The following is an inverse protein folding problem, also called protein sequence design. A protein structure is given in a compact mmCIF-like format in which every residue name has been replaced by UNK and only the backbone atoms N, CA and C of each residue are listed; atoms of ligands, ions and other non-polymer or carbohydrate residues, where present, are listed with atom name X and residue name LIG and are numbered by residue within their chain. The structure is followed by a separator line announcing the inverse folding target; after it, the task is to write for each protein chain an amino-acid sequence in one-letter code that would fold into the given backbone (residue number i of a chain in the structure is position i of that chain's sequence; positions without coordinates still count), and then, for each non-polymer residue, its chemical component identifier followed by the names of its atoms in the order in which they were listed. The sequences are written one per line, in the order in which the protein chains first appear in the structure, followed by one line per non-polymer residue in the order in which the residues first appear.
data_IF_072380934271
#
_entry.id   IF_072380934271
#
_cell.length_a   1.000
_cell.length_b   1.000
_cell.length_c   1.000
_cell.angle_alpha   90.00
_cell.angle_beta   90.00
_cell.angle_gamma   90.00
#
_symmetry.space_group_name_H-M   'P 1'
#
loop_
_entity.id
_entity.type
_entity.pdbx_description
1 polymer ?
#
# COMPACT_ATOMS: atom_id res chain seq x y z
N UNK A 1 -71.55 32.31 43.11
CA UNK A 1 -72.05 31.45 42.61
C UNK A 1 -72.91 30.65 43.62
N UNK A 2 -73.98 30.82 43.57
CA UNK A 2 -75.47 30.41 44.29
C UNK A 2 -76.66 30.26 43.42
N UNK A 3 -77.06 31.21 42.04
CA UNK A 3 -78.11 31.65 41.70
C UNK A 3 -78.46 30.94 40.26
N UNK A 4 -77.49 29.44 40.19
CA UNK A 4 -77.84 29.07 38.88
C UNK A 4 -78.32 27.68 38.86
N UNK A 5 -77.50 27.57 40.62
CA UNK A 5 -77.73 25.97 41.00
C UNK A 5 -79.78 25.82 41.42
N UNK A 6 -80.54 26.87 40.79
CA UNK A 6 -82.14 26.69 41.00
C UNK A 6 -83.22 25.88 40.21
N UNK A 7 -82.76 25.79 38.78
CA UNK A 7 -83.24 25.02 38.09
C UNK A 7 -83.77 24.05 38.01
N UNK A 8 -82.38 22.92 38.78
CA UNK A 8 -83.44 21.34 38.50
C UNK A 8 -82.92 20.85 39.81
N UNK A 9 -84.10 20.88 40.22
CA UNK A 9 -84.34 20.05 41.87
C UNK A 9 -84.12 18.55 41.71
N UNK A 10 -83.25 17.99 41.96
CA UNK A 10 -82.53 16.51 42.40
C UNK A 10 -83.38 16.52 43.84
N UNK A 11 -84.52 15.28 44.03
CA UNK A 11 -85.45 15.72 45.09
C UNK A 11 -85.04 14.95 46.39
N UNK A 12 -83.85 14.51 46.33
CA UNK A 12 -83.00 14.13 47.61
C UNK A 12 -81.49 14.31 47.52
N UNK A 13 -80.71 14.51 48.26
CA UNK A 13 -79.60 14.39 48.30
C UNK A 13 -78.23 13.55 47.62
N UNK A 14 -79.01 12.74 48.08
CA UNK A 14 -79.00 11.22 47.31
C UNK A 14 -78.82 11.29 45.60
N UNK A 15 -79.87 11.67 45.11
CA UNK A 15 -80.49 11.86 43.95
C UNK A 15 -79.41 12.90 43.69
N UNK A 16 -78.92 13.64 43.87
CA UNK A 16 -77.97 14.57 43.62
C UNK A 16 -76.36 14.10 43.11
N UNK A 17 -76.32 13.24 44.19
CA UNK A 17 -74.93 12.38 44.35
C UNK A 17 -75.30 11.36 43.28
N UNK A 18 -75.74 10.46 43.12
CA UNK A 18 -75.68 9.48 41.88
C UNK A 18 -75.57 10.15 40.36
N UNK A 19 -75.87 11.63 40.24
CA UNK A 19 -76.41 12.12 38.93
C UNK A 19 -74.48 12.85 39.03
N UNK A 20 -74.02 13.37 40.00
CA UNK A 20 -72.74 13.73 39.84
C UNK A 20 -71.82 13.15 39.81
N UNK A 21 -71.61 11.90 40.21
CA UNK A 21 -70.68 10.62 40.27
C UNK A 21 -71.04 9.99 38.91
N UNK A 22 -70.12 10.07 37.76
CA UNK A 22 -69.64 9.26 36.34
C UNK A 22 -70.41 8.01 36.81
N UNK A 23 -71.06 7.24 35.90
CA UNK A 23 -71.31 5.83 36.50
C UNK A 23 -70.33 5.17 36.29
N UNK A 24 -69.56 4.26 37.73
CA UNK A 24 -68.46 3.90 37.89
C UNK A 24 -68.49 2.98 36.43
N UNK A 25 -69.05 2.23 36.33
CA UNK A 25 -68.91 1.47 34.53
C UNK A 25 -68.38 2.46 33.58
N UNK A 26 -68.47 3.19 33.45
CA UNK A 26 -68.00 4.22 32.30
C UNK A 26 -66.48 4.71 32.47
N UNK A 27 -66.27 4.99 33.79
CA UNK A 27 -64.84 5.00 34.22
C UNK A 27 -64.13 3.51 33.85
N UNK A 28 -64.75 2.74 34.30
CA UNK A 28 -63.95 0.83 34.27
C UNK A 28 -63.51 0.87 33.02
N UNK A 29 -64.86 0.92 32.32
CA UNK A 29 -64.64 0.77 30.45
C UNK A 29 -63.74 1.97 30.22
N UNK A 30 -63.59 3.04 30.57
CA UNK A 30 -62.15 3.85 30.26
C UNK A 30 -60.67 3.82 30.20
N UNK A 31 -61.09 3.22 31.87
CA UNK A 31 -59.88 2.73 32.22
C UNK A 31 -59.02 1.20 31.26
N UNK A 32 -59.97 0.57 31.26
CA UNK A 32 -60.04 -0.67 30.40
C UNK A 32 -59.66 -0.44 28.77
N UNK A 33 -60.17 0.28 28.09
CA UNK A 33 -59.69 1.03 26.73
C UNK A 33 -58.26 1.56 26.95
N UNK A 34 -58.11 2.53 28.06
CA UNK A 34 -56.54 3.17 28.40
C UNK A 34 -55.49 1.68 28.35
N UNK A 35 -55.73 1.19 28.87
CA UNK A 35 -54.69 -0.12 29.19
C UNK A 35 -54.76 -1.06 28.05
N UNK A 36 -55.72 -0.87 27.31
CA UNK A 36 -55.20 -1.95 26.17
C UNK A 36 -54.86 -1.19 25.46
N UNK A 37 -55.31 0.07 24.83
CA UNK A 37 -54.89 1.28 24.22
C UNK A 37 -53.16 1.36 24.24
N UNK A 38 -52.90 1.40 25.42
CA UNK A 38 -51.16 1.63 25.65
C UNK A 38 -50.38 0.04 25.13
N UNK A 39 -51.53 -1.29 25.29
CA UNK A 39 -50.99 -2.55 25.08
C UNK A 39 -50.68 -2.37 23.82
N UNK A 40 -51.53 -2.32 22.89
CA UNK A 40 -51.47 -1.95 21.71
C UNK A 40 -50.46 -1.21 20.60
N UNK A 41 -50.59 0.59 21.53
CA UNK A 41 -48.90 1.42 21.17
C UNK A 41 -47.65 0.89 21.58
N UNK A 42 -47.78 -0.02 22.53
CA UNK A 42 -46.68 -1.03 22.55
C UNK A 42 -46.13 -2.16 21.64
N UNK A 43 -46.95 -2.64 22.00
CA UNK A 43 -46.66 -4.05 20.37
C UNK A 43 -46.40 -3.49 19.08
N UNK A 44 -47.14 -2.58 18.63
CA UNK A 44 -47.38 -2.14 17.54
C UNK A 44 -45.49 -1.37 17.58
N UNK A 45 -45.25 -0.59 18.43
CA UNK A 45 -43.95 0.21 18.45
C UNK A 45 -42.95 -0.80 18.40
N UNK A 46 -42.96 -2.14 19.25
CA UNK A 46 -41.75 -3.49 19.23
C UNK A 46 -41.54 -3.83 17.94
N UNK A 47 -42.63 -3.73 17.11
CA UNK A 47 -42.97 -4.54 16.11
C UNK A 47 -42.08 -3.86 14.60
N UNK A 48 -42.78 -2.47 14.74
CA UNK A 48 -41.93 -1.51 13.71
C UNK A 48 -40.64 -1.56 14.20
N UNK A 49 -39.92 -1.53 15.40
CA UNK A 49 -38.57 -1.49 16.02
C UNK A 49 -37.64 -2.75 15.44
N UNK A 50 -38.36 -3.82 15.25
CA UNK A 50 -38.20 -4.77 14.92
C UNK A 50 -37.53 -5.38 13.24
N UNK A 51 -38.74 -5.17 12.97
CA UNK A 51 -38.96 -4.61 11.21
C UNK A 51 -38.13 -3.73 11.01
N UNK A 52 -37.79 -2.95 11.41
CA UNK A 52 -36.50 -1.86 11.52
C UNK A 52 -35.30 -2.36 11.37
N UNK A 53 -34.81 -2.79 12.28
CA UNK A 53 -33.65 -3.91 12.60
C UNK A 53 -33.21 -5.05 12.11
N UNK A 54 -34.40 -5.67 11.41
CA UNK A 54 -34.43 -6.41 10.17
C UNK A 54 -33.82 -6.07 8.72
N UNK A 55 -34.32 -4.97 8.28
CA UNK A 55 -34.18 -4.24 7.41
C UNK A 55 -32.55 -4.09 7.52
N UNK A 56 -32.11 -3.21 8.82
CA UNK A 56 -30.90 -2.78 8.31
C UNK A 56 -29.79 -4.19 8.57
N UNK A 57 -30.13 -5.32 9.61
CA UNK A 57 -29.54 -6.31 9.18
C UNK A 57 -29.33 -7.37 8.04
N UNK A 58 -30.38 -7.26 7.42
CA UNK A 58 -30.77 -6.85 5.44
C UNK A 58 -29.53 -6.70 5.09
N UNK A 59 -29.87 -5.57 4.94
CA UNK A 59 -28.88 -4.35 4.23
C UNK A 59 -27.14 -4.59 4.55
N UNK A 60 -26.93 -4.75 5.65
CA UNK A 60 -25.18 -5.14 6.13
C UNK A 60 -24.98 -6.40 5.95
N UNK A 61 -25.95 -7.46 6.04
CA UNK A 61 -25.58 -8.71 5.49
C UNK A 61 -25.59 -9.06 3.70
N UNK A 62 -26.15 -7.76 3.03
CA UNK A 62 -25.79 -7.65 1.70
C UNK A 62 -24.92 -7.39 1.38
N UNK A 63 -24.37 -5.94 1.76
CA UNK A 63 -22.91 -5.18 1.60
C UNK A 63 -22.00 -6.06 1.96
N UNK A 64 -22.29 -7.31 2.71
CA UNK A 64 -21.01 -8.21 3.33
C UNK A 64 -19.66 -7.36 3.52
N UNK A 65 -19.76 -6.41 4.44
CA UNK A 65 -18.44 -5.47 4.65
C UNK A 65 -17.16 -6.23 5.30
N UNK A 66 -17.34 -7.26 6.27
CA UNK A 66 -16.06 -8.05 6.94
C UNK A 66 -15.59 -8.96 5.13
N UNK A 67 -16.31 -8.99 4.15
CA UNK A 67 -16.07 -9.93 2.80
C UNK A 67 -15.24 -8.80 2.60
N UNK A 68 -15.49 -7.49 2.01
CA UNK A 68 -14.83 -6.67 1.68
C UNK A 68 -13.71 -6.02 1.98
N UNK A 69 -13.70 -5.94 3.78
CA UNK A 69 -12.48 -5.64 4.50
C UNK A 69 -11.66 -6.53 4.09
N UNK A 70 -11.81 -8.21 4.14
CA UNK A 70 -10.98 -9.18 4.17
C UNK A 70 -10.59 -9.45 2.65
N UNK A 71 -11.07 -9.38 1.79
CA UNK A 71 -10.56 -8.64 0.41
C UNK A 71 -9.82 -8.00 -0.11
N UNK A 72 -9.59 -6.78 0.87
CA UNK A 72 -9.40 -5.09 0.81
C UNK A 72 -7.75 -5.61 1.63
N UNK A 73 -7.61 -6.45 2.73
CA UNK A 73 -6.57 -6.25 3.41
C UNK A 73 -5.89 -7.40 2.76
N UNK A 74 -6.25 -8.78 2.13
CA UNK A 74 -5.45 -9.82 1.31
C UNK A 74 -5.12 -9.30 0.50
N UNK A 75 -5.35 -8.19 -0.62
CA UNK A 75 -5.30 -7.50 -1.71
C UNK A 75 -4.00 -6.71 -1.38
N UNK A 76 -3.60 -5.74 -0.03
CA UNK A 76 -2.91 -4.69 0.04
C UNK A 76 -1.60 -5.50 0.24
N UNK A 77 -1.79 -6.86 1.32
CA UNK A 77 -0.79 -8.25 1.86
C UNK A 77 -0.32 -8.48 0.11
N UNK A 78 -0.56 -8.73 -0.75
CA UNK A 78 -0.09 -9.41 -1.84
C UNK A 78 0.05 -8.27 -2.58
N UNK A 79 -0.21 -7.01 -2.56
CA UNK A 79 0.66 -5.63 -2.98
C UNK A 79 1.98 -5.40 -2.85
N UNK A 80 1.82 -5.52 -1.14
CA UNK A 80 3.03 -4.98 -0.25
C UNK A 80 4.35 -6.00 -0.99
N UNK A 81 3.49 -7.23 -0.77
CA UNK A 81 4.77 -8.40 -1.00
C UNK A 81 5.58 -7.72 -2.62
N UNK A 82 4.73 -7.95 -3.55
CA UNK A 82 4.75 -8.03 -4.99
C UNK A 82 5.69 -6.71 -4.81
N UNK A 83 5.74 -5.36 -4.44
CA UNK A 83 6.48 -4.05 -4.51
C UNK A 83 7.44 -4.34 -3.69
N UNK A 84 8.18 -4.96 -2.59
CA UNK A 84 9.09 -5.37 -2.19
C UNK A 84 9.85 -6.31 -3.00
N UNK A 85 9.25 -7.61 -3.92
CA UNK A 85 9.83 -8.31 -4.36
C UNK A 85 10.81 -7.78 -5.38
N UNK A 86 10.05 -6.43 -6.24
CA UNK A 86 9.87 -6.11 -7.42
C UNK A 86 10.95 -5.06 -7.20
N UNK A 87 11.12 -4.46 -6.14
CA UNK A 87 12.30 -3.10 -6.06
C UNK A 87 13.32 -4.44 -5.69
N UNK A 88 13.62 -4.99 -4.58
CA UNK A 88 14.66 -6.22 -4.47
C UNK A 88 15.52 -6.51 -5.95
N UNK A 89 14.42 -7.00 -6.76
CA UNK A 89 14.82 -7.51 -8.27
C UNK A 89 15.51 -6.49 -8.62
N UNK A 90 15.17 -5.30 -9.20
CA UNK A 90 15.55 -4.24 -9.40
C UNK A 90 16.58 -3.75 -8.94
N UNK A 91 16.47 -3.46 -8.14
CA UNK A 91 17.90 -3.31 -7.26
C UNK A 91 19.31 -4.38 -7.61
N UNK A 92 18.91 -5.78 -7.24
CA UNK A 92 19.89 -6.48 -7.39
C UNK A 92 20.54 -6.39 -9.01
N UNK A 93 19.78 -6.15 -9.81
CA UNK A 93 19.71 -6.06 -11.21
C UNK A 93 20.55 -4.92 -11.96
N UNK A 94 20.68 -3.85 -11.00
CA UNK A 94 20.65 -2.72 -11.10
C UNK A 94 22.48 -2.55 -10.61
N UNK A 95 22.49 -3.21 -9.95
CA UNK A 95 24.12 -3.53 -9.02
C UNK A 95 24.48 -3.98 -9.85
N UNK A 96 24.21 -5.22 -10.44
CA UNK A 96 25.09 -6.30 -11.19
C UNK A 96 25.49 -5.46 -12.78
N UNK A 97 24.34 -4.64 -13.33
CA UNK A 97 24.70 -4.02 -14.33
C UNK A 97 25.53 -3.17 -14.26
N UNK A 98 25.68 -2.46 -13.24
CA UNK A 98 26.85 -1.42 -12.72
C UNK A 98 28.32 -2.02 -12.38
N UNK A 99 28.05 -3.12 -11.90
CA UNK A 99 29.77 -4.15 -11.46
C UNK A 99 29.78 -4.09 -12.86
N UNK A 100 29.08 -5.11 -13.87
CA UNK A 100 29.65 -5.53 -15.56
C UNK A 100 30.21 -4.06 -16.00
N UNK A 101 29.52 -2.72 -15.94
CA UNK A 101 30.28 -1.50 -16.65
C UNK A 101 31.19 -1.87 -15.92
N UNK A 102 31.58 -1.65 -15.01
CA UNK A 102 32.85 -1.33 -13.96
C UNK A 102 33.76 -1.90 -14.64
N UNK A 103 33.77 -3.19 -15.06
CA UNK A 103 34.67 -4.31 -15.32
C UNK A 103 34.87 -4.38 -16.86
N UNK A 104 33.75 -3.82 -17.49
CA UNK A 104 33.95 -3.32 -18.80
C UNK A 104 35.09 -2.36 -18.84
N UNK A 105 34.90 -0.93 -17.89
CA UNK A 105 35.64 0.35 -18.50
C UNK A 105 37.15 -0.62 -17.74
N UNK A 106 37.81 -0.99 -16.38
CA UNK A 106 38.55 -1.47 -16.16
C UNK A 106 39.20 -2.39 -17.15
N UNK A 107 38.58 -3.26 -18.12
CA UNK A 107 38.79 -3.95 -18.85
C UNK A 107 39.46 -2.97 -20.47
N UNK A 108 39.11 -1.92 -20.30
CA UNK A 108 39.39 -1.00 -21.56
C UNK A 108 40.56 0.09 -21.20
N UNK A 109 40.70 0.19 -19.94
CA UNK A 109 41.46 1.44 -19.49
C UNK A 109 43.26 0.87 -19.48
N UNK A 110 43.71 1.43 -20.30
CA UNK A 110 45.12 1.05 -20.71
C UNK A 110 46.31 1.50 -19.83
N UNK A 111 46.28 1.79 -18.86
CA UNK A 111 46.93 2.21 -17.33
C UNK A 111 46.64 0.83 -16.62
N UNK A 112 45.63 -0.32 -16.42
CA UNK A 112 45.21 -1.37 -16.10
C UNK A 112 46.45 -2.43 -16.71
N UNK A 113 46.46 -2.40 -17.69
CA UNK A 113 47.31 -2.90 -18.94
C UNK A 113 48.80 -2.70 -18.07
N UNK A 114 49.30 -1.68 -18.31
CA UNK A 114 50.41 -1.10 -18.02
C UNK A 114 50.95 -1.23 -16.76
N UNK A 115 49.93 -1.16 -15.73
CA UNK A 115 50.10 -1.52 -14.13
C UNK A 115 50.88 -2.74 -14.08
N UNK A 116 50.42 -3.78 -14.59
CA UNK A 116 50.43 -5.26 -14.64
C UNK A 116 52.00 -5.71 -15.40
N UNK A 117 52.99 -4.38 -15.18
CA UNK A 117 54.12 -4.92 -15.46
C UNK A 117 54.45 -5.11 -17.26
N UNK A 118 53.59 -5.16 -17.96
CA UNK A 118 53.65 -4.48 -19.38
C UNK A 118 53.74 -3.55 -20.00
N UNK A 119 54.47 -3.38 -20.90
CA UNK A 119 55.53 -2.25 -21.70
C UNK A 119 55.07 -1.84 -23.07
N UNK A 120 54.70 -0.49 -23.34
CA UNK A 120 54.09 -0.12 -24.65
C UNK A 120 55.19 0.27 -25.54
N UNK A 121 55.41 -0.23 -26.68
CA UNK A 121 57.14 -0.26 -27.13
C UNK A 121 56.59 0.46 -28.33
N UNK A 122 56.65 1.43 -28.55
CA UNK A 122 56.43 2.54 -29.82
C UNK A 122 57.92 3.15 -30.71
N UNK A 123 57.85 2.69 -32.35
CA UNK A 123 58.90 3.16 -33.11
C UNK A 123 58.24 4.30 -33.81
N UNK A 124 58.76 5.51 -33.97
CA UNK A 124 58.25 7.13 -34.67
C UNK A 124 56.44 6.70 -34.31
N UNK A 125 56.13 6.85 -33.27
CA UNK A 125 54.87 7.12 -32.97
C UNK A 125 54.15 5.94 -33.19
N UNK A 126 54.16 4.95 -33.70
CA UNK A 126 53.43 3.60 -34.05
C UNK A 126 53.57 2.48 -32.95
N UNK A 127 52.58 1.77 -32.93
CA UNK A 127 52.63 0.71 -31.64
C UNK A 127 54.15 -0.61 -32.38
N UNK A 128 54.90 -0.93 -31.97
CA UNK A 128 55.72 -2.34 -32.54
C UNK A 128 55.08 -3.49 -31.86
N UNK A 129 54.29 -4.34 -33.01
CA UNK A 129 53.75 -5.75 -32.43
C UNK A 129 54.13 -6.54 -33.38
N UNK A 130 55.76 -6.64 -33.93
CA UNK A 130 56.68 -8.01 -34.36
C UNK A 130 57.98 -7.15 -34.47
N UNK A 131 59.07 -8.09 -33.67
CA UNK A 131 60.38 -8.06 -34.38
C UNK A 131 60.84 -7.33 -35.51
N UNK A 132 59.89 -7.71 -36.52
CA UNK A 132 60.58 -7.81 -37.85
C UNK A 132 60.30 -6.65 -38.10
N UNK A 133 60.04 -5.61 -37.61
CA UNK A 133 59.43 -4.20 -37.96
C UNK A 133 61.20 -3.19 -37.38
N UNK A 134 61.75 -3.91 -37.00
CA UNK A 134 62.69 -2.69 -36.32
C UNK A 134 64.00 -3.29 -36.74
N UNK A 135 64.88 -2.14 -36.49
CA UNK A 135 66.28 -2.01 -37.17
C UNK A 135 67.13 -1.62 -36.30
N UNK A 136 68.28 -2.80 -36.09
CA UNK A 136 69.60 -2.57 -35.15
C UNK A 136 69.80 -0.95 -35.07
N UNK A 137 69.90 -0.22 -34.35
CA UNK A 137 70.14 1.19 -34.28
C UNK A 137 68.90 2.01 -33.93
N UNK A 138 67.50 1.38 -34.14
CA UNK A 138 66.91 2.22 -34.23
C UNK A 138 66.41 2.42 -32.64
N UNK A 139 65.81 3.77 -32.53
CA UNK A 139 65.57 4.69 -31.39
C UNK A 139 63.81 4.25 -31.29
N UNK A 140 63.38 3.45 -29.74
CA UNK A 140 62.42 3.28 -29.43
C UNK A 140 62.04 3.96 -27.81
N UNK A 141 60.39 4.68 -27.96
CA UNK A 141 59.86 4.66 -26.84
C UNK A 141 59.30 4.12 -25.94
N UNK A 142 59.67 3.53 -25.25
CA UNK A 142 58.96 2.71 -24.03
C UNK A 142 58.03 3.21 -23.33
N UNK A 143 56.93 3.14 -23.04
CA UNK A 143 56.11 3.53 -22.17
C UNK A 143 55.76 2.39 -21.26
N UNK A 144 55.89 2.90 -19.80
CA UNK A 144 55.69 1.92 -18.23
C UNK A 144 54.46 2.61 -17.41
N UNK A 145 54.06 1.82 -16.99
CA UNK A 145 53.03 2.23 -16.24
C UNK A 145 53.52 3.87 -15.34
N UNK A 146 54.47 3.73 -14.52
CA UNK A 146 55.27 5.33 -14.27
C UNK A 146 55.90 5.87 -15.08
N UNK A 147 55.86 6.89 -16.24
CA UNK A 147 56.87 7.16 -17.07
C UNK A 147 57.57 6.66 -18.15
N UNK A 148 58.32 6.95 -19.28
CA UNK A 148 58.76 7.03 -20.59
C UNK A 148 59.92 6.83 -20.58
N UNK A 149 60.42 5.80 -21.13
CA UNK A 149 61.96 5.41 -21.34
C UNK A 149 62.43 5.66 -22.97
N UNK A 150 63.65 5.75 -23.21
CA UNK A 150 64.19 6.14 -24.81
C UNK A 150 65.23 5.49 -24.79
N UNK A 151 64.74 4.45 -25.77
CA UNK A 151 65.89 3.04 -25.79
C UNK A 151 66.39 3.16 -27.31
N UNK A 152 67.61 2.35 -27.29
CA UNK A 152 68.33 2.23 -29.05
C UNK A 152 68.21 0.48 -28.71
N UNK A 153 67.83 -0.20 -30.29
CA UNK A 153 68.12 -1.07 -30.48
C UNK A 153 69.60 -1.38 -30.69
N UNK A 154 69.72 -2.23 -29.33
CA UNK A 154 71.73 -2.68 -30.21
C UNK A 154 71.43 -3.79 -30.82
N UNK A 155 70.73 -5.28 -31.03
CA UNK A 155 70.76 -6.20 -31.29
C UNK A 155 69.01 -6.62 -31.19
N UNK A 156 69.03 -7.67 -32.25
CA UNK A 156 67.64 -8.28 -32.82
C UNK A 156 67.99 -9.62 -32.76
N UNK A 157 67.09 -10.24 -32.36
CA UNK A 157 66.93 -12.17 -31.85
C UNK A 157 65.53 -12.42 -32.05
N UNK A 158 65.79 -12.98 -33.16
CA UNK A 158 64.41 -13.91 -33.48
C UNK A 158 64.30 -15.06 -32.42
N UNK A 159 63.70 -15.01 -31.52
CA UNK A 159 63.21 -16.45 -30.69
C UNK A 159 62.15 -17.40 -31.80
N UNK A 160 63.19 -18.57 -32.81
CA UNK A 160 62.28 -19.43 -33.50
C UNK A 160 61.91 -19.71 -32.03
N UNK A 161 60.10 -19.63 -32.16
CA UNK A 161 59.46 -21.19 -31.18
C UNK A 161 58.94 -22.28 -32.32
N UNK A 162 60.26 -23.09 -32.48
CA UNK A 162 59.54 -24.54 -32.61
C UNK A 162 58.18 -25.03 -31.49
#
# INVERSE_FOLDING_TARGET
LADLAADYSAHTPTAAAERAVPDLQDLVDQHLNRVMSVQDAIVFTLDNKTQELQVLQRRLRQVRPDRVLAQSTQRLSSLQHQLIQTVQSRMKQAQTQHQHLAEKLATLDPHGVLARGYAVVRAEAQVVRSVADLTVGQILEVQLSQGRLIVQVTAIELNSLD
#
